data_IF_336887661406
#
_entry.id   IF_336887661406
#
_cell.length_a   1.000
_cell.length_b   1.000
_cell.length_c   1.000
_cell.angle_alpha   90.00
_cell.angle_beta   90.00
_cell.angle_gamma   90.00
#
_symmetry.space_group_name_H-M   'P 1'
#
loop_
_entity.id
_entity.type
_entity.pdbx_description
1 polymer ?
#
# COMPACT_ATOMS: atom_id res chain seq x y z
N UNK A 1 4.97 -20.83 -22.89
CA UNK A 1 4.26 -20.88 -21.31
C UNK A 1 4.85 -20.69 -20.07
N UNK A 2 5.28 -19.04 -20.34
CA UNK A 2 6.37 -18.34 -19.64
C UNK A 2 5.45 -17.76 -17.84
N UNK A 3 5.85 -18.42 -16.44
CA UNK A 3 4.94 -17.67 -15.30
C UNK A 3 3.62 -17.43 -15.13
N UNK A 4 3.17 -18.53 -14.69
CA UNK A 4 1.98 -18.53 -13.78
C UNK A 4 2.23 -18.26 -12.43
N UNK A 5 2.90 -18.02 -12.05
CA UNK A 5 3.76 -18.19 -10.74
C UNK A 5 4.26 -17.18 -9.70
N UNK A 6 4.50 -15.64 -10.58
CA UNK A 6 5.39 -14.57 -10.11
C UNK A 6 4.69 -13.67 -9.46
N UNK A 7 4.40 -13.37 -8.36
CA UNK A 7 3.63 -12.54 -7.11
C UNK A 7 4.23 -11.26 -7.70
N UNK A 8 2.94 -10.88 -7.72
CA UNK A 8 3.28 -9.14 -8.38
C UNK A 8 3.99 -8.11 -7.99
N UNK A 9 4.12 -8.63 -6.03
CA UNK A 9 5.10 -7.89 -5.20
C UNK A 9 6.74 -8.07 -5.90
N UNK A 10 7.10 -9.11 -6.35
CA UNK A 10 8.26 -9.60 -6.72
C UNK A 10 8.47 -8.73 -7.68
N UNK A 11 7.44 -7.95 -8.81
CA UNK A 11 8.16 -6.85 -9.85
C UNK A 11 9.41 -6.04 -9.58
N UNK A 12 10.02 -5.71 -9.88
CA UNK A 12 11.70 -4.88 -9.76
C UNK A 12 10.87 -3.62 -9.11
N UNK A 13 9.72 -3.38 -9.58
CA UNK A 13 9.08 -1.53 -9.24
C UNK A 13 8.48 -1.47 -7.96
N UNK A 14 7.62 -3.00 -7.96
CA UNK A 14 7.06 -2.86 -6.42
C UNK A 14 8.13 -3.21 -5.41
N UNK A 15 9.27 -3.61 -5.45
CA UNK A 15 10.47 -3.96 -4.75
C UNK A 15 11.10 -2.51 -4.70
N UNK A 16 11.52 -2.00 -5.43
CA UNK A 16 11.86 -0.63 -5.63
C UNK A 16 11.18 0.59 -4.24
N UNK A 17 9.80 0.53 -4.75
CA UNK A 17 8.48 0.85 -3.88
C UNK A 17 8.74 0.69 -2.29
N UNK A 18 8.87 -0.54 -2.13
CA UNK A 18 8.99 -0.79 -0.52
C UNK A 18 10.50 -0.47 -0.11
N UNK A 19 11.70 -0.95 -0.77
CA UNK A 19 12.88 -0.19 -0.62
C UNK A 19 12.73 1.20 -0.39
N UNK A 20 12.34 2.29 -1.19
CA UNK A 20 12.17 3.81 -1.24
C UNK A 20 11.40 3.40 0.03
N UNK A 21 9.76 3.25 0.26
CA UNK A 21 9.38 3.20 1.88
C UNK A 21 10.52 3.31 2.87
N UNK A 22 10.98 2.43 3.07
CA UNK A 22 11.71 1.84 3.91
C UNK A 22 12.71 2.59 4.33
N UNK A 23 13.41 3.16 3.27
CA UNK A 23 14.73 3.82 3.65
C UNK A 23 14.36 5.41 4.05
N UNK A 24 12.82 6.06 2.78
CA UNK A 24 12.46 7.05 3.02
C UNK A 24 11.88 7.22 4.45
N UNK A 25 11.53 6.11 4.90
CA UNK A 25 10.25 6.69 6.42
C UNK A 25 11.33 6.39 7.88
N UNK A 26 12.29 5.45 7.57
CA UNK A 26 13.46 4.87 8.26
C UNK A 26 14.91 6.20 8.62
N UNK A 27 15.30 6.69 7.45
CA UNK A 27 16.59 7.04 7.47
C UNK A 27 16.22 8.38 7.05
N UNK A 28 15.66 9.02 5.74
CA UNK A 28 15.38 9.99 5.49
C UNK A 28 14.77 11.19 5.85
N UNK A 29 13.48 10.56 6.56
CA UNK A 29 12.49 11.69 7.32
C UNK A 29 13.29 12.14 8.47
N UNK A 30 14.34 11.09 9.56
CA UNK A 30 15.02 11.40 10.46
C UNK A 30 15.89 12.52 10.10
N UNK A 31 16.82 12.04 8.86
CA UNK A 31 17.69 13.20 8.61
C UNK A 31 17.36 14.29 8.30
N UNK A 32 16.15 14.51 7.20
CA UNK A 32 16.18 15.64 6.31
C UNK A 32 14.48 15.34 6.62
N UNK A 33 13.81 16.15 7.46
CA UNK A 33 12.20 16.31 7.52
C UNK A 33 11.75 17.44 6.57
N UNK A 34 10.72 17.07 5.32
CA UNK A 34 10.64 18.00 4.26
C UNK A 34 9.28 17.35 3.65
N UNK A 35 8.58 18.52 3.23
CA UNK A 35 7.58 17.92 1.87
C UNK A 35 7.94 17.05 0.84
N UNK A 36 9.50 16.69 0.41
CA UNK A 36 10.00 16.06 -0.42
C UNK A 36 9.73 14.76 0.00
N UNK A 37 10.12 14.40 1.34
CA UNK A 37 9.90 12.96 1.46
C UNK A 37 8.27 12.74 2.17
N UNK A 38 7.84 13.31 2.51
CA UNK A 38 5.96 13.08 2.34
C UNK A 38 5.73 12.33 0.96
N UNK A 39 5.82 13.12 -0.13
CA UNK A 39 5.21 12.57 -1.06
C UNK A 39 6.06 11.58 -2.39
N UNK A 40 7.28 11.35 -1.76
CA UNK A 40 8.16 10.27 -1.91
C UNK A 40 7.05 8.66 -1.53
N UNK A 41 6.82 8.76 0.13
CA UNK A 41 6.35 7.95 0.23
C UNK A 41 4.72 7.60 -0.02
N UNK A 42 4.14 8.70 -0.43
CA UNK A 42 2.46 8.28 -1.01
C UNK A 42 2.69 8.19 -2.84
N UNK A 43 4.05 8.69 -3.20
CA UNK A 43 3.83 7.73 -4.65
C UNK A 43 4.49 6.34 -4.42
N UNK A 44 5.47 5.96 -3.81
CA UNK A 44 6.37 4.70 -3.75
C UNK A 44 4.89 3.82 -2.73
N UNK A 45 3.51 4.48 -2.16
CA UNK A 45 2.80 3.36 -1.47
C UNK A 45 1.74 3.48 -2.18
N UNK A 46 1.27 4.06 -3.33
CA UNK A 46 0.02 4.51 -4.44
C UNK A 46 0.89 3.50 -5.18
N UNK A 47 1.63 2.89 -5.77
CA UNK A 47 2.46 1.91 -6.23
C UNK A 47 2.34 0.48 -5.40
N UNK A 48 2.44 0.34 -4.79
CA UNK A 48 2.93 -1.21 -4.08
C UNK A 48 1.34 -1.03 -3.18
N UNK A 49 0.90 -0.34 -2.50
CA UNK A 49 -0.42 -1.04 -1.81
C UNK A 49 -1.62 -2.23 -2.80
N UNK A 50 -1.87 -1.30 -4.19
CA UNK A 50 -2.47 -1.46 -4.97
C UNK A 50 -2.03 -3.23 -5.36
N UNK A 51 -1.05 -2.96 -5.21
CA UNK A 51 -0.51 -5.02 -5.59
C UNK A 51 -0.40 -5.97 -4.53
N UNK A 52 -0.39 -5.18 -3.33
CA UNK A 52 -0.73 -5.71 -1.53
C UNK A 52 -1.56 -6.14 -1.84
N UNK A 53 -2.92 -5.70 -1.72
CA UNK A 53 -4.14 -5.52 -1.94
C UNK A 53 -4.51 -6.73 -2.70
N UNK A 54 -4.69 -6.57 -4.00
CA UNK A 54 -4.58 -7.81 -4.69
C UNK A 54 -4.32 -9.19 -4.57
N UNK A 55 -3.06 -8.87 -3.99
CA UNK A 55 -1.91 -10.61 -3.70
C UNK A 55 -2.75 -10.77 -2.49
N UNK A 56 -2.96 -10.08 -1.24
CA UNK A 56 -4.21 -10.44 0.10
C UNK A 56 -5.17 -10.87 -0.18
N UNK A 57 -5.97 -10.59 -1.40
CA UNK A 57 -7.37 -11.31 -1.57
C UNK A 57 -6.72 -12.52 -2.48
N UNK A 58 -5.99 -12.72 -3.21
CA UNK A 58 -5.76 -13.82 -4.03
C UNK A 58 -5.56 -14.77 -3.04
N UNK A 59 -4.52 -14.58 -1.76
CA UNK A 59 -3.71 -15.39 -0.51
C UNK A 59 -5.46 -15.60 0.23
N UNK A 60 -6.19 -14.50 1.00
CA UNK A 60 -7.35 -14.86 1.69
C UNK A 60 -8.13 -15.80 1.06
N UNK A 61 -8.53 -15.93 -0.66
CA UNK A 61 -9.31 -16.31 -1.41
C UNK A 61 -9.05 -17.67 -1.64
N UNK A 62 -7.85 -18.07 -1.23
CA UNK A 62 -7.57 -19.38 -1.41
C UNK A 62 -7.97 -20.31 0.12
N UNK A 63 -7.90 -20.09 1.21
CA UNK A 63 -8.76 -20.55 2.21
C UNK A 63 -9.91 -20.33 2.55
N UNK A 64 -10.53 -20.50 1.20
CA UNK A 64 -12.27 -20.38 0.79
C UNK A 64 -12.30 -21.01 -0.78
N UNK A 65 -12.34 -22.74 -0.87
CA UNK A 65 -12.32 -22.85 -2.18
C UNK A 65 -13.30 -22.30 -3.14
N UNK A 66 -14.23 -22.39 -2.19
CA UNK A 66 -15.53 -21.97 -3.21
C UNK A 66 -15.67 -20.43 -3.72
N UNK A 67 -14.77 -19.80 -3.36
CA UNK A 67 -14.39 -18.19 -3.55
C UNK A 67 -13.15 -17.30 -4.47
N UNK A 68 -12.34 -18.76 -4.85
CA UNK A 68 -10.91 -18.47 -5.42
C UNK A 68 -10.99 -17.52 -5.90
N UNK A 69 -10.60 -16.42 -5.92
CA UNK A 69 -10.17 -15.11 -6.54
C UNK A 69 -9.24 -15.98 -7.33
N UNK A 70 -8.99 -15.36 -8.76
CA UNK A 70 -7.67 -15.60 -9.77
C UNK A 70 -7.11 -13.94 -9.74
N UNK A 71 -5.71 -14.07 -9.91
CA UNK A 71 -5.12 -12.92 -10.15
C UNK A 71 -5.27 -12.58 -11.52
N UNK A 72 -6.20 -10.92 -11.84
CA UNK A 72 -6.35 -10.65 -13.03
C UNK A 72 -6.26 -9.32 -12.91
N UNK A 73 -6.40 -8.53 -14.26
CA UNK A 73 -6.07 -6.68 -14.70
C UNK A 73 -7.17 -6.46 -14.05
N UNK A 74 -8.22 -6.65 -13.88
CA UNK A 74 -9.89 -5.98 -13.26
C UNK A 74 -9.52 -6.14 -12.04
N UNK A 75 -8.99 -7.46 -10.97
CA UNK A 75 -8.62 -7.06 -9.16
C UNK A 75 -7.50 -6.14 -8.98
N UNK A 76 -6.68 -6.00 -10.06
CA UNK A 76 -5.40 -5.26 -9.47
C UNK A 76 -6.08 -3.55 -10.13
N UNK A 77 -6.91 -3.60 -10.64
CA UNK A 77 -7.66 -1.70 -11.17
C UNK A 77 -8.40 -1.87 -10.03
N UNK A 78 -9.28 -2.61 -10.01
CA UNK A 78 -10.59 -2.91 -8.36
C UNK A 78 -9.42 -2.30 -7.26
N UNK A 79 -8.49 -3.12 -6.77
CA UNK A 79 -7.56 -2.80 -5.91
C UNK A 79 -7.24 -1.00 -6.04
N UNK A 80 -6.66 -1.26 -7.08
CA UNK A 80 -5.40 0.23 -6.92
C UNK A 80 -6.79 1.58 -6.90
N UNK A 81 -8.17 1.55 -7.15
CA UNK A 81 -9.50 2.15 -7.18
C UNK A 81 -9.61 2.20 -5.49
N UNK A 82 -9.76 1.20 -5.07
CA UNK A 82 -9.91 0.86 -3.48
C UNK A 82 -8.37 1.73 -2.61
N UNK A 83 -7.56 1.51 -3.04
CA UNK A 83 -6.45 2.35 -2.75
C UNK A 83 -6.33 3.69 -2.63
N UNK A 84 -6.91 4.36 -4.12
CA UNK A 84 -6.65 5.60 -4.39
C UNK A 84 -7.82 6.24 -3.65
N UNK A 85 -9.02 5.75 -3.34
CA UNK A 85 -10.43 6.07 -2.40
C UNK A 85 -9.69 6.54 -0.81
N UNK A 86 -8.88 4.94 -0.65
CA UNK A 86 -9.05 5.15 1.09
C UNK A 86 -7.81 5.90 1.10
N UNK A 87 -7.19 6.05 0.02
CA UNK A 87 -5.81 7.37 0.29
C UNK A 87 -6.46 8.90 0.22
N UNK A 88 -7.69 9.09 -0.51
CA UNK A 88 -8.09 10.44 -0.56
C UNK A 88 -8.91 10.97 0.80
N UNK A 89 -9.72 9.69 1.27
CA UNK A 89 -10.61 9.64 2.53
C UNK A 89 -9.70 10.07 3.60
N UNK A 90 -8.51 9.61 3.96
CA UNK A 90 -7.14 9.56 4.79
C UNK A 90 -6.56 11.17 4.36
N UNK A 91 -6.27 11.94 3.32
CA UNK A 91 -5.72 13.08 3.26
C UNK A 91 -6.56 14.07 3.09
N UNK A 92 -8.22 13.83 2.88
CA UNK A 92 -9.24 15.09 2.88
C UNK A 92 -10.19 15.06 4.30
N UNK A 93 -10.32 13.87 4.80
CA UNK A 93 -11.28 13.68 5.66
C UNK A 93 -10.71 13.61 7.19
N UNK A 94 -10.70 14.38 8.11
CA UNK A 94 -10.83 14.06 9.64
C UNK A 94 -10.77 12.57 10.42
N UNK A 95 -11.85 11.95 9.99
CA UNK A 95 -12.40 10.82 10.11
C UNK A 95 -11.56 9.50 9.32
N UNK A 96 -11.25 9.89 7.92
CA UNK A 96 -10.64 9.02 7.24
C UNK A 96 -8.63 9.46 7.90
N UNK A 97 -8.13 10.04 8.39
CA UNK A 97 -7.23 10.41 9.24
C UNK A 97 -7.07 9.93 10.38
N UNK A 98 -7.72 9.94 11.11
CA UNK A 98 -8.23 9.45 12.76
C UNK A 98 -8.32 8.04 12.20
N UNK A 99 -9.14 7.08 11.47
CA UNK A 99 -8.94 5.44 11.11
C UNK A 99 -7.73 4.94 10.53
N UNK A 100 -6.90 5.60 9.42
CA UNK A 100 -5.39 5.11 9.46
C UNK A 100 -4.60 5.69 10.34
N UNK A 101 -4.62 6.91 11.28
CA UNK A 101 -3.80 6.77 12.09
C UNK A 101 -4.06 5.47 13.29
N UNK A 102 -5.05 4.87 13.56
CA UNK A 102 -4.97 3.85 14.92
C UNK A 102 -4.72 2.35 13.86
N UNK A 103 -5.30 2.46 12.71
CA UNK A 103 -5.57 0.94 12.21
C UNK A 103 -3.43 1.11 11.48
N UNK A 104 -2.68 1.64 11.25
CA UNK A 104 -1.37 1.67 11.27
C UNK A 104 -0.73 1.64 12.63
N UNK A 105 -1.28 2.56 13.63
CA UNK A 105 -0.80 2.17 15.09
C UNK A 105 -1.11 0.56 15.47
N UNK A 106 -2.15 0.13 15.03
CA UNK A 106 -1.88 -1.24 15.79
C UNK A 106 -1.35 -1.85 14.86
N UNK A 107 -1.24 -2.06 13.29
CA UNK A 107 -0.25 -2.47 12.61
C UNK A 107 1.10 -2.78 13.32
N UNK A 108 1.68 -1.41 13.52
CA UNK A 108 3.16 -1.40 13.19
C UNK A 108 2.95 -1.92 15.78
N UNK A 109 1.75 -1.66 16.50
CA UNK A 109 1.91 -2.46 17.70
C UNK A 109 1.94 -4.03 17.55
N UNK A 110 1.11 -4.53 16.63
CA UNK A 110 1.26 -5.86 16.40
C UNK A 110 2.89 -6.57 16.17
N UNK A 111 3.44 -5.69 14.87
CA UNK A 111 4.52 -5.54 14.08
C UNK A 111 5.68 -5.85 15.68
N UNK A 112 5.48 -5.00 16.38
CA UNK A 112 6.58 -4.78 17.73
C UNK A 112 6.50 -5.79 18.87
N UNK A 113 5.53 -6.84 18.38
CA UNK A 113 5.07 -7.67 19.44
C UNK A 113 4.70 -7.10 20.86
N UNK A 114 3.47 -5.80 20.23
CA UNK A 114 2.93 -5.34 21.39
C UNK A 114 2.10 -6.11 22.41
N UNK A 115 1.46 -7.04 22.10
CA UNK A 115 0.36 -7.75 22.85
C UNK A 115 1.36 -9.13 24.04
N UNK A 116 2.75 -8.80 23.85
CA UNK A 116 3.59 -9.53 24.56
C UNK A 116 4.37 -8.69 25.80
N UNK A 117 4.33 -7.10 25.18
CA UNK A 117 4.73 -6.55 25.78
C UNK A 117 4.03 -5.68 26.93
N UNK A 118 3.19 -6.13 27.19
CA UNK A 118 1.94 -5.15 27.30
C UNK A 118 1.70 -3.41 27.16
N UNK A 119 2.89 -3.07 26.04
CA UNK A 119 2.65 -1.74 25.93
C UNK A 119 0.77 -1.27 25.32
N UNK A 120 0.51 -0.18 25.31
CA UNK A 120 -0.42 0.27 24.99
C UNK A 120 -0.39 0.88 23.55
N UNK A 121 -1.28 0.57 22.41
CA UNK A 121 -1.29 1.17 21.27
C UNK A 121 -1.70 2.48 21.25
N UNK A 122 -0.33 2.89 20.14
CA UNK A 122 -0.57 4.23 20.25
C UNK A 122 -0.82 4.61 18.72
N UNK A 123 -1.72 5.82 18.54
CA UNK A 123 -2.20 5.96 16.72
C UNK A 123 -0.86 6.83 16.36
N UNK A 124 -0.58 6.46 14.99
CA UNK A 124 0.58 7.50 14.27
C UNK A 124 0.09 8.83 13.73
N UNK A 125 0.86 9.77 14.28
CA UNK A 125 0.65 11.02 13.88
C UNK A 125 0.63 11.34 12.43
N UNK A 126 -0.89 12.04 11.69
CA UNK A 126 -1.04 11.88 10.32
C UNK A 126 -1.26 13.54 10.17
N UNK A 127 -0.76 14.46 8.92
CA UNK A 127 -0.77 15.58 9.20
C UNK A 127 -1.54 15.85 7.81
N UNK A 128 -3.03 16.09 7.97
CA UNK A 128 -3.47 16.17 6.66
C UNK A 128 -2.87 17.24 5.34
N UNK A 129 -2.78 16.64 4.71
CA UNK A 129 -2.48 17.82 3.13
C UNK A 129 -3.10 17.12 2.19
N UNK A 130 -3.88 18.50 1.41
CA UNK A 130 -4.83 18.00 0.01
C UNK A 130 -3.35 17.91 -1.18
N UNK A 131 -2.30 18.40 -1.25
CA UNK A 131 -1.46 18.25 -1.96
C UNK A 131 -0.93 16.92 -2.59
N UNK A 132 -1.06 16.15 -1.49
CA UNK A 132 -0.62 14.77 -1.63
C UNK A 132 -1.69 13.89 -3.10
N UNK A 133 -3.08 14.35 -2.91
CA UNK A 133 -4.03 13.91 -3.92
C UNK A 133 -3.00 14.16 -5.35
N UNK A 134 -1.74 14.65 -5.50
CA UNK A 134 -1.45 14.77 -6.58
C UNK A 134 -0.25 13.41 -6.70
N UNK A 135 -0.43 12.93 -5.86
CA UNK A 135 0.64 11.15 -6.20
C UNK A 135 -0.91 10.79 -6.43
N UNK A 136 -1.85 10.21 -6.78
CA UNK A 136 -2.97 9.71 -7.44
C UNK A 136 -2.45 8.98 -8.62
N UNK A 137 -1.75 10.22 -9.57
CA UNK A 137 -0.87 9.09 -10.82
C UNK A 137 -0.72 8.03 -10.78
N UNK A 138 0.38 7.60 -9.48
CA UNK A 138 1.36 6.83 -9.15
C UNK A 138 0.26 5.37 -8.97
N UNK A 139 -1.18 5.39 -9.34
CA UNK A 139 -1.70 4.66 -8.98
C UNK A 139 -1.09 3.43 -10.60
N UNK A 140 -1.01 4.60 -11.26
CA UNK A 140 -0.78 4.06 -12.59
C UNK A 140 0.27 2.69 -12.70
N UNK A 141 1.03 3.10 -12.16
CA UNK A 141 2.15 1.94 -12.07
C UNK A 141 2.12 0.81 -11.76
N UNK A 142 0.58 0.67 -10.49
CA UNK A 142 0.08 -0.64 -10.24
C UNK A 142 -0.52 -1.15 -11.47
N UNK A 143 -1.11 -0.27 -12.17
CA UNK A 143 -1.84 -0.83 -13.37
C UNK A 143 -1.21 -1.37 -14.60
N UNK A 144 0.44 -1.11 -14.81
CA UNK A 144 1.56 -1.09 -15.89
C UNK A 144 1.77 -2.24 -15.55
N UNK A 145 1.98 -2.72 -13.96
CA UNK A 145 2.82 -3.58 -13.58
C UNK A 145 1.59 -4.45 -14.44
N UNK A 146 0.44 -4.50 -13.91
CA UNK A 146 -0.45 -5.79 -13.43
C UNK A 146 -0.64 -5.90 -15.30
N UNK A 147 -0.78 -5.07 -16.02
CA UNK A 147 -0.74 -4.92 -17.75
C UNK A 147 0.69 -6.14 -18.39
N UNK A 148 1.82 -6.13 -17.68
CA UNK A 148 2.73 -7.15 -18.17
C UNK A 148 3.11 -8.17 -17.43
N UNK A 149 2.15 -8.06 -16.04
CA UNK A 149 2.34 -10.15 -15.89
C UNK A 149 0.81 -10.87 -15.50
N UNK A 150 0.21 -10.29 -15.76
CA UNK A 150 -1.27 -10.98 -15.79
C UNK A 150 -1.99 -11.36 -16.92
N UNK A 151 -0.99 -10.80 -18.16
CA UNK A 151 -1.37 -11.21 -19.46
C UNK A 151 -2.78 -10.02 -20.34
N UNK A 152 -2.81 -9.97 -21.39
CA UNK A 152 -3.86 -9.26 -22.30
C UNK A 152 -5.43 -9.42 -22.40
N UNK A 153 -6.04 -8.68 -21.82
CA UNK A 153 -7.38 -9.25 -22.32
C UNK A 153 -8.25 -10.24 -23.07
#
# INVERSE_FOLDING_TARGET
>A
MRSANRSLLAHPVAVIAVVVLVINDHVLKQAMPGLLTGKLSDVAGLVFFPLLLAEALVAVSRLAPRHAVRRSMHLVLASATATGIAFALVKTTTVGGIVFSWTWGAAQWVAMLGPLSGAPIRPVATVPDTMDLLALPALLGAAWIAGRWTGPV
#
